data_IF_881327059954
#
_entry.id   IF_881327059954
#
_cell.length_a   1.000
_cell.length_b   1.000
_cell.length_c   1.000
_cell.angle_alpha   90.00
_cell.angle_beta   90.00
_cell.angle_gamma   90.00
#
_symmetry.space_group_name_H-M   'P 1'
#
loop_
_entity.id
_entity.type
_entity.pdbx_description
1 polymer ?
#
# COMPACT_ATOMS: atom_id res chain seq x y z
N UNK A 1 5.45 15.80 -1.59
CA UNK A 1 5.45 16.90 -2.48
C UNK A 1 5.87 17.66 -1.92
N UNK A 2 5.29 18.63 -0.48
CA UNK A 2 5.55 19.82 -0.01
C UNK A 2 6.77 20.17 -0.57
N UNK A 3 7.64 19.62 -0.04
CA UNK A 3 9.08 19.88 -0.39
C UNK A 3 9.62 20.54 -1.78
N UNK A 4 9.06 19.73 -3.03
CA UNK A 4 8.99 19.75 -4.35
C UNK A 4 8.32 21.35 -4.65
N UNK A 5 7.05 21.49 -3.88
CA UNK A 5 6.43 23.03 -4.12
C UNK A 5 7.33 23.86 -3.68
N UNK A 6 8.08 23.42 -2.28
CA UNK A 6 8.73 24.99 -1.93
C UNK A 6 9.65 25.27 -2.70
N UNK A 7 10.69 24.30 -3.42
CA UNK A 7 11.63 24.30 -4.47
C UNK A 7 11.00 25.03 -6.04
N UNK A 8 9.74 25.47 -5.97
CA UNK A 8 8.88 25.12 -7.53
C UNK A 8 9.19 23.89 -8.20
N UNK A 9 9.31 22.97 -7.59
CA UNK A 9 9.37 21.32 -8.98
C UNK A 9 8.01 20.91 -8.73
N UNK A 10 6.98 21.48 -9.84
CA UNK A 10 6.09 20.69 -10.07
C UNK A 10 5.72 19.20 -10.46
N UNK A 11 5.12 18.81 -9.43
CA UNK A 11 5.37 16.97 -10.17
C UNK A 11 4.18 16.75 -10.98
N UNK A 12 3.69 15.93 -11.77
CA UNK A 12 3.14 15.50 -12.94
C UNK A 12 1.95 14.52 -11.80
N UNK A 13 2.57 14.09 -11.08
CA UNK A 13 2.11 12.69 -10.25
C UNK A 13 2.28 12.56 -8.79
N UNK A 14 1.61 12.35 -8.03
CA UNK A 14 2.10 12.47 -6.53
C UNK A 14 0.87 11.20 -5.90
N UNK A 15 1.81 10.65 -5.38
CA UNK A 15 1.45 8.89 -4.54
C UNK A 15 1.06 9.28 -3.46
N UNK A 16 0.08 8.45 -2.71
CA UNK A 16 0.08 8.39 -1.84
C UNK A 16 -0.23 7.15 -1.13
N UNK A 17 0.33 6.03 -0.14
CA UNK A 17 -0.17 4.39 0.32
C UNK A 17 -0.53 4.44 1.60
N UNK A 18 -0.61 5.48 2.41
CA UNK A 18 -0.62 5.16 3.57
C UNK A 18 -2.15 5.64 4.33
N UNK A 19 -2.46 4.63 5.48
CA UNK A 19 -3.47 4.85 6.17
C UNK A 19 -4.02 5.48 7.47
N UNK A 20 -2.81 6.76 7.66
CA UNK A 20 -2.80 7.48 8.78
C UNK A 20 -2.98 8.33 8.56
N UNK A 21 -3.74 9.38 9.64
CA UNK A 21 -3.67 10.89 9.34
C UNK A 21 -3.02 11.68 9.71
N UNK A 22 -1.70 11.40 9.87
CA UNK A 22 -0.53 12.07 9.86
C UNK A 22 0.21 12.26 8.50
N UNK A 23 -0.07 11.35 7.93
CA UNK A 23 0.36 11.39 6.10
C UNK A 23 -0.68 12.04 5.30
N UNK A 24 -2.19 11.56 5.62
CA UNK A 24 -3.45 12.54 5.44
C UNK A 24 -3.15 13.78 5.00
N UNK A 25 -2.20 14.16 6.09
CA UNK A 25 -2.02 15.51 6.71
C UNK A 25 -1.27 16.58 5.33
N UNK A 26 -0.42 16.03 4.66
CA UNK A 26 0.36 15.95 3.65
C UNK A 26 0.08 16.60 2.44
N UNK A 27 -1.53 16.39 2.31
CA UNK A 27 -2.28 17.11 1.24
C UNK A 27 -3.28 18.47 2.37
N UNK A 28 -3.47 18.62 3.46
CA UNK A 28 -3.93 19.80 3.86
C UNK A 28 -2.98 20.94 3.95
N UNK A 29 -2.31 20.93 2.65
CA UNK A 29 -1.52 22.74 2.24
C UNK A 29 -2.59 23.17 0.98
N UNK A 30 -2.96 24.67 0.70
CA UNK A 30 -3.17 24.93 -0.15
C UNK A 30 -2.05 25.58 -1.34
N UNK A 31 -2.00 25.15 -1.90
CA UNK A 31 -0.65 25.17 -3.28
C UNK A 31 -1.48 26.39 -4.52
N UNK A 32 -2.87 26.49 -4.31
CA UNK A 32 -3.20 27.30 -5.66
C UNK A 32 -3.20 26.71 -6.43
N UNK A 33 -2.43 27.20 -7.40
CA UNK A 33 -2.60 26.82 -8.94
C UNK A 33 -1.43 26.08 -8.92
N UNK A 34 -0.17 25.92 -8.06
CA UNK A 34 0.76 25.17 -8.64
C UNK A 34 0.10 23.18 -8.26
N UNK A 35 -1.10 23.42 -8.15
CA UNK A 35 -1.19 21.95 -8.00
C UNK A 35 -2.60 21.75 -9.58
N UNK A 36 -2.93 22.79 -10.25
CA UNK A 36 -2.95 22.64 -11.36
C UNK A 36 -2.71 21.58 -12.40
N UNK A 37 -3.52 20.61 -12.97
CA UNK A 37 -2.73 19.27 -13.51
C UNK A 37 -2.04 18.20 -12.98
N UNK A 38 -1.71 18.85 -11.42
CA UNK A 38 -1.76 17.54 -11.10
C UNK A 38 -2.40 16.15 -10.60
N UNK A 39 -1.89 15.37 -10.85
CA UNK A 39 -3.01 13.71 -10.77
C UNK A 39 -2.30 13.17 -9.48
N UNK A 40 -3.13 13.34 -8.15
CA UNK A 40 -2.59 12.42 -6.93
C UNK A 40 -3.42 11.01 -6.79
N UNK A 41 -2.23 10.24 -7.05
CA UNK A 41 -2.51 8.69 -7.25
C UNK A 41 -2.49 8.11 -5.96
N UNK A 42 -3.38 7.57 -5.15
CA UNK A 42 -3.94 7.01 -4.04
C UNK A 42 -4.57 6.27 -3.93
N UNK A 43 -3.61 4.93 -3.31
CA UNK A 43 -4.59 3.91 -2.66
C UNK A 43 -5.72 4.16 -2.79
N UNK A 44 -6.84 3.03 -2.75
CA UNK A 44 -8.22 3.15 -2.34
C UNK A 44 -8.50 3.17 -0.73
N UNK A 45 -7.35 2.35 -0.26
CA UNK A 45 -7.65 2.53 1.59
C UNK A 45 -6.89 3.76 2.08
N UNK A 46 -6.66 4.57 1.98
CA UNK A 46 -5.73 5.68 2.42
C UNK A 46 -7.30 6.50 3.27
N UNK A 47 -6.43 6.87 4.25
CA UNK A 47 -6.81 8.00 5.42
C UNK A 47 -7.93 8.88 4.41
N UNK A 48 -9.58 8.90 5.20
CA UNK A 48 -10.19 9.27 4.51
C UNK A 48 -10.24 10.95 4.20
N UNK A 49 -9.37 11.59 5.50
CA UNK A 49 -9.33 13.35 5.04
C UNK A 49 -8.03 13.31 4.23
N UNK A 50 -7.27 12.37 3.43
CA UNK A 50 -6.29 12.66 2.31
C UNK A 50 -7.74 13.03 1.22
N UNK A 51 -8.25 12.26 0.99
CA UNK A 51 -9.59 12.09 -0.12
C UNK A 51 -10.51 13.37 0.16
N UNK A 52 -10.91 13.72 1.26
CA UNK A 52 -11.38 14.95 1.83
C UNK A 52 -10.96 16.04 1.19
N UNK A 53 -9.67 16.26 1.75
CA UNK A 53 -8.71 17.38 1.30
C UNK A 53 -8.14 17.84 -0.45
N UNK A 54 -8.34 16.42 -1.08
CA UNK A 54 -7.94 16.33 -2.17
C UNK A 54 -9.48 17.13 -2.88
N UNK A 55 -10.27 16.49 -2.58
CA UNK A 55 -12.06 17.14 -2.96
C UNK A 55 -11.96 17.87 -2.88
N UNK A 56 -11.79 18.44 -1.58
CA UNK A 56 -12.50 20.23 -1.09
C UNK A 56 -12.04 21.57 -2.30
N UNK A 57 -10.74 20.88 -2.43
CA UNK A 57 -9.83 22.06 -3.20
C UNK A 57 -9.93 21.22 -4.77
N UNK A 58 -10.82 20.57 -5.39
CA UNK A 58 -10.93 20.32 -6.85
C UNK A 58 -9.48 19.49 -7.40
N UNK A 59 -8.35 18.83 -6.80
CA UNK A 59 -7.86 18.58 -7.05
C UNK A 59 -7.99 17.19 -7.84
N UNK A 60 -7.42 16.52 -8.95
CA UNK A 60 -7.30 15.49 -9.98
C UNK A 60 -7.05 14.53 -8.77
N UNK A 61 -7.63 13.41 -8.79
CA UNK A 61 -7.60 12.59 -7.86
C UNK A 61 -7.84 11.07 -8.51
N UNK A 62 -6.88 9.93 -8.87
CA UNK A 62 -7.11 8.55 -9.00
C UNK A 62 -7.02 7.72 -7.91
N UNK A 63 -8.10 7.30 -7.46
CA UNK A 63 -7.98 5.69 -6.62
C UNK A 63 -7.33 4.61 -6.85
N UNK A 64 -6.60 4.03 -7.15
CA UNK A 64 -6.41 2.53 -7.23
C UNK A 64 -6.22 1.69 -6.27
N UNK A 65 -7.15 0.35 -6.57
CA UNK A 65 -7.55 -0.44 -5.26
C UNK A 65 -6.25 -1.25 -5.49
N UNK A 66 -6.11 -1.35 -3.79
CA UNK A 66 -4.93 -2.64 -3.60
C UNK A 66 -5.29 -4.27 -3.85
N UNK A 67 -4.38 -5.16 -4.30
CA UNK A 67 -5.43 -6.26 -4.51
C UNK A 67 -5.33 -6.94 -3.33
N UNK A 68 -6.67 -7.22 -2.62
CA UNK A 68 -7.34 -7.18 -1.72
C UNK A 68 -8.68 -8.09 -2.06
N UNK A 69 -8.80 -9.12 -0.87
CA UNK A 69 -10.27 -10.28 -1.28
C UNK A 69 -11.51 -9.13 -1.76
N UNK A 70 -11.92 -8.13 -0.69
CA UNK A 70 -12.62 -7.31 -1.13
C UNK A 70 -12.52 -6.67 -2.77
N UNK A 71 -11.42 -5.82 -3.03
CA UNK A 71 -11.48 -5.14 -4.47
C UNK A 71 -11.41 -6.34 -5.26
N UNK A 72 -11.36 -7.72 -5.02
CA UNK A 72 -11.52 -8.93 -6.27
C UNK A 72 -12.80 -8.66 -6.25
N UNK A 73 -13.78 -9.38 -5.27
CA UNK A 73 -15.03 -9.38 -5.13
C UNK A 73 -15.55 -8.59 -5.87
N UNK A 74 -15.63 -7.23 -5.47
CA UNK A 74 -16.24 -5.91 -6.53
C UNK A 74 -16.32 -6.46 -7.84
N UNK A 75 -15.14 -6.78 -8.11
CA UNK A 75 -14.55 -6.99 -9.79
C UNK A 75 -14.11 -5.71 -10.79
N UNK A 76 -13.54 -4.74 -9.70
CA UNK A 76 -12.79 -3.45 -10.24
C UNK A 76 -11.55 -3.66 -11.48
N UNK A 77 -11.28 -5.24 -11.10
CA UNK A 77 -10.58 -5.74 -11.93
C UNK A 77 -9.75 -4.71 -13.34
N UNK A 78 -10.16 -4.29 -13.65
CA UNK A 78 -10.31 -3.68 -15.40
C UNK A 78 -9.06 -2.31 -14.94
N UNK A 79 -9.25 -1.81 -13.53
CA UNK A 79 -8.05 -0.68 -13.39
C UNK A 79 -6.76 -1.45 -12.89
N UNK A 80 -6.65 -2.36 -13.22
CA UNK A 80 -5.49 -2.78 -11.76
C UNK A 80 -5.44 -3.13 -10.97
N UNK A 81 -4.56 -3.31 -9.79
CA UNK A 81 -4.70 -3.29 -8.42
C UNK A 81 -2.76 -3.52 -8.51
N UNK A 82 -3.04 -2.51 -7.35
CA UNK A 82 -1.45 -2.26 -6.70
C UNK A 82 -1.26 -3.46 -5.78
N UNK A 83 -0.04 -3.99 -6.08
CA UNK A 83 0.04 -5.36 -5.92
C UNK A 83 1.79 -5.25 -5.46
N UNK A 84 2.30 -6.15 -4.60
CA UNK A 84 3.32 -5.54 -3.80
C UNK A 84 4.57 -4.44 -3.79
N UNK A 85 3.47 -3.23 -3.44
CA UNK A 85 4.26 -2.08 -3.63
C UNK A 85 3.76 -1.85 -1.97
N UNK A 86 5.23 -1.90 -0.91
CA UNK A 86 4.42 -1.82 0.46
C UNK A 86 4.97 -0.53 0.83
N UNK A 87 5.81 0.51 0.06
CA UNK A 87 5.83 1.81 -0.13
C UNK A 87 5.66 2.47 -0.72
N UNK A 88 5.16 3.66 -0.78
CA UNK A 88 5.10 4.72 -1.78
C UNK A 88 5.85 5.15 -2.98
N UNK A 89 7.21 4.39 -2.47
CA UNK A 89 8.35 4.53 -4.11
C UNK A 89 8.07 3.54 -4.79
N UNK A 90 7.50 2.16 -3.93
CA UNK A 90 6.89 1.40 -5.12
C UNK A 90 6.10 1.58 -5.76
N UNK A 91 5.21 2.14 -5.65
CA UNK A 91 4.09 2.97 -6.34
C UNK A 91 4.42 3.83 -7.45
N UNK A 92 5.16 4.55 -7.01
CA UNK A 92 5.92 5.79 -8.23
C UNK A 92 6.53 4.52 -8.92
N UNK A 93 7.32 3.81 -8.61
CA UNK A 93 8.08 2.81 -9.64
C UNK A 93 6.80 2.18 -10.09
N UNK A 94 6.06 1.04 -9.88
CA UNK A 94 4.47 0.57 -10.34
C UNK A 94 4.03 1.08 -11.29
N UNK A 95 3.58 2.87 -11.05
CA UNK A 95 3.48 3.45 -12.31
C UNK A 95 3.92 3.89 -13.25
N UNK A 96 5.42 3.83 -12.82
CA UNK A 96 6.29 4.12 -14.08
C UNK A 96 6.58 3.14 -14.99
N UNK A 97 6.29 1.80 -14.46
CA UNK A 97 6.54 0.81 -15.23
C UNK A 97 5.45 0.33 -16.59
N UNK A 98 4.26 0.97 -15.74
CA UNK A 98 2.57 0.65 -16.29
C UNK A 98 2.62 1.45 -17.42
N UNK A 99 3.42 3.17 -17.51
CA UNK A 99 2.94 4.20 -18.31
C UNK A 99 4.35 3.84 -19.54
N UNK A 100 5.21 2.46 -19.33
CA UNK A 100 6.42 1.94 -20.05
C UNK A 100 6.95 3.29 -20.07
N UNK A 101 7.58 4.08 -19.30
CA UNK A 101 8.75 4.75 -18.90
C UNK A 101 9.94 3.91 -19.51
N UNK A 102 11.27 4.27 -20.55
CA UNK A 102 12.21 3.28 -20.66
C UNK A 102 13.50 3.50 -20.15
N UNK A 103 13.60 5.08 -18.85
CA UNK A 103 14.12 5.02 -17.83
C UNK A 103 13.78 5.54 -17.08
N UNK A 104 13.79 5.54 -15.60
CA UNK A 104 13.67 5.62 -14.35
C UNK A 104 14.77 6.45 -13.43
N UNK A 105 14.74 7.62 -13.07
CA UNK A 105 16.00 8.30 -12.05
C UNK A 105 15.18 8.12 -10.81
N UNK A 106 15.94 7.44 -9.76
CA UNK A 106 15.71 7.95 -8.40
C UNK A 106 15.94 9.00 -7.83
N UNK A 107 15.81 9.95 -7.01
CA UNK A 107 16.05 10.93 -6.16
C UNK A 107 15.34 10.72 -4.95
N UNK A 108 16.47 10.94 -3.88
CA UNK A 108 15.77 11.10 -2.55
C UNK A 108 15.24 10.03 -1.67
N UNK A 109 15.65 8.49 -2.55
CA UNK A 109 15.47 7.45 -2.28
C UNK A 109 17.09 6.43 -0.84
N UNK A 110 17.22 7.35 -0.28
CA UNK A 110 18.55 7.15 0.13
C UNK A 110 18.29 5.44 0.52
N UNK A 111 17.22 4.97 1.69
CA UNK A 111 16.96 3.61 2.35
C UNK A 111 17.54 3.38 3.56
N UNK A 112 18.76 4.78 3.83
CA UNK A 112 19.72 4.86 4.57
C UNK A 112 19.74 6.31 5.27
N UNK A 113 20.03 6.28 7.26
CA UNK A 113 20.06 7.05 7.67
C UNK A 113 21.53 8.41 7.11
N UNK A 114 21.18 9.38 7.16
CA UNK A 114 22.69 10.46 7.08
C UNK A 114 22.94 10.20 8.12
N UNK A 115 24.34 10.63 7.81
CA UNK A 115 25.78 10.69 8.76
C UNK A 115 25.22 11.65 10.22
N UNK A 116 24.42 12.57 10.35
CA UNK A 116 24.06 12.37 11.28
C UNK A 116 22.92 12.49 12.45
N UNK A 117 22.39 10.98 11.67
CA UNK A 117 21.29 10.31 12.22
C UNK A 117 20.19 10.44 12.11
N UNK A 118 19.80 11.28 11.46
CA UNK A 118 18.65 11.90 10.43
C UNK A 118 17.92 10.49 9.72
N UNK A 119 16.43 10.87 10.12
CA UNK A 119 15.90 9.63 9.25
C UNK A 119 15.04 9.68 7.72
N UNK A 120 14.59 11.26 7.81
CA UNK A 120 14.22 12.38 6.53
C UNK A 120 15.22 13.65 6.92
N UNK A 121 14.43 14.23 5.15
CA UNK A 121 15.19 15.79 5.14
C UNK A 121 15.12 16.56 6.23
N UNK A 122 15.70 17.64 6.31
CA UNK A 122 15.53 18.89 7.61
C UNK A 122 13.82 19.22 7.28
N UNK A 123 13.96 19.54 6.45
CA UNK A 123 12.79 19.94 5.89
C UNK A 123 11.32 19.45 5.64
N UNK A 124 11.53 17.96 6.31
CA UNK A 124 10.33 16.87 7.02
C UNK A 124 9.00 17.24 7.65
N UNK A 125 8.14 17.49 6.88
CA UNK A 125 7.22 18.64 7.83
C UNK A 125 7.22 17.39 9.34
N UNK A 126 7.39 16.20 9.39
CA UNK A 126 6.98 15.35 10.93
C UNK A 126 8.54 15.44 11.65
N UNK A 127 9.02 16.40 11.12
CA UNK A 127 10.54 16.67 11.97
C UNK A 127 11.38 14.97 11.16
N UNK A 128 12.71 15.82 11.00
CA UNK A 128 13.87 15.09 10.21
C UNK A 128 14.11 13.47 10.79
N UNK A 129 14.24 13.54 12.40
CA UNK A 129 14.28 12.70 13.36
C UNK A 129 13.04 11.68 13.70
N UNK A 130 12.26 11.66 12.69
CA UNK A 130 11.14 10.88 13.39
C UNK A 130 11.04 9.67 13.23
N UNK A 131 11.85 9.11 12.49
CA UNK A 131 12.21 7.52 12.91
C UNK A 131 13.61 6.78 13.16
N UNK A 132 13.90 8.24 13.77
CA UNK A 132 15.76 7.70 13.84
C UNK A 132 16.07 7.08 14.74
N UNK A 133 14.66 6.48 15.93
CA UNK A 133 15.03 5.65 17.04
C UNK A 133 14.04 4.92 16.76
N UNK A 134 13.32 4.78 15.93
CA UNK A 134 12.47 3.85 15.86
C UNK A 134 12.30 1.83 15.70
N UNK A 135 13.74 1.90 15.20
CA UNK A 135 14.22 0.70 14.57
C UNK A 135 15.82 0.31 14.78
N UNK A 136 16.49 -0.69 15.40
CA UNK A 136 17.42 -1.19 15.42
C UNK A 136 18.27 -0.80 14.14
N UNK A 137 19.68 -0.07 14.15
CA UNK A 137 20.70 0.26 13.15
C UNK A 137 21.22 -0.62 12.75
N UNK A 138 21.32 -1.27 11.70
CA UNK A 138 22.14 -2.10 10.94
C UNK A 138 22.86 -1.48 9.87
N UNK A 139 23.77 -2.29 9.01
CA UNK A 139 24.56 -1.99 8.59
C UNK A 139 24.42 -2.54 7.17
N UNK A 140 24.12 -1.46 5.76
CA UNK A 140 24.31 -1.65 4.52
C UNK A 140 25.18 -1.05 3.42
N UNK A 141 25.83 -1.92 2.32
CA UNK A 141 26.48 -1.31 1.09
C UNK A 141 26.18 -0.13 1.10
N UNK A 142 26.66 1.24 1.34
CA UNK A 142 26.33 2.53 0.48
C UNK A 142 26.28 2.34 -1.22
N UNK A 143 26.29 3.34 -1.24
CA UNK A 143 26.45 4.05 -2.78
C UNK A 143 27.71 4.14 -3.25
N UNK A 144 28.25 3.48 -4.21
CA UNK A 144 29.70 3.37 -5.05
C UNK A 144 30.10 2.58 -4.59
N UNK A 145 29.41 1.59 -3.32
CA UNK A 145 29.62 -0.27 -2.99
C UNK A 145 31.17 -0.53 -2.36
N UNK A 146 31.77 0.90 -1.99
CA UNK A 146 33.29 0.67 -1.37
C UNK A 146 32.87 0.80 -0.03
N UNK A 147 31.64 1.18 0.52
CA UNK A 147 31.18 1.92 2.36
C UNK A 147 29.93 1.32 2.88
N UNK A 148 30.09 1.12 3.87
CA UNK A 148 28.97 0.82 4.51
C UNK A 148 28.32 2.22 5.29
N UNK A 149 26.95 2.06 5.65
CA UNK A 149 26.10 3.21 5.90
C UNK A 149 24.51 2.35 7.00
N UNK A 150 24.55 2.97 7.54
CA UNK A 150 23.81 2.86 8.49
C UNK A 150 21.94 3.04 8.37
N UNK A 151 21.52 2.05 8.37
CA UNK A 151 19.47 1.77 7.82
C UNK A 151 18.89 0.60 8.71
N UNK A 152 17.75 0.31 8.73
CA UNK A 152 17.30 -0.66 9.42
C UNK A 152 16.36 -1.90 8.59
N UNK A 153 16.07 -2.19 9.08
CA UNK A 153 14.95 -4.04 8.23
C UNK A 153 13.72 -3.47 7.50
N UNK A 154 12.98 -2.59 7.77
CA UNK A 154 12.16 -2.32 6.89
C UNK A 154 12.60 -1.55 6.07
N UNK A 155 13.65 -0.82 5.60
CA UNK A 155 14.03 -0.28 4.67
C UNK A 155 14.86 -1.15 3.58
N UNK A 156 15.65 -2.35 4.67
CA UNK A 156 16.24 -3.19 3.71
C UNK A 156 14.90 -4.20 3.31
N UNK A 157 14.08 -4.41 3.77
CA UNK A 157 12.84 -4.79 2.86
C UNK A 157 12.51 -4.24 1.86
N UNK A 158 12.55 -2.64 1.62
CA UNK A 158 12.06 -1.73 0.72
C UNK A 158 13.23 -2.26 -0.25
N UNK A 159 14.26 -2.20 0.02
CA UNK A 159 15.47 -1.95 -1.21
C UNK A 159 15.12 -3.29 -1.94
N UNK A 160 14.86 -4.72 -1.05
CA UNK A 160 14.73 -5.70 -2.07
C UNK A 160 14.13 -5.98 -3.23
N UNK A 161 12.73 -5.32 -2.56
CA UNK A 161 11.21 -4.85 -3.35
C UNK A 161 11.81 -4.26 -4.56
N UNK A 162 12.32 -3.25 -4.64
CA UNK A 162 12.69 -2.58 -5.83
C UNK A 162 13.78 -2.77 -6.50
N UNK A 163 14.59 -3.33 -6.30
CA UNK A 163 15.60 -4.50 -6.73
C UNK A 163 14.79 -5.34 -7.57
N UNK A 164 13.57 -6.30 -6.80
CA UNK A 164 13.12 -7.10 -7.77
C UNK A 164 12.63 -6.54 -8.58
N UNK A 165 11.77 -5.12 -8.37
CA UNK A 165 10.65 -4.75 -9.58
C UNK A 165 11.42 -4.14 -10.74
N UNK A 166 12.90 -4.00 -10.32
CA UNK A 166 14.09 -3.17 -11.47
C UNK A 166 14.20 -4.69 -12.26
N UNK A 167 14.38 -5.67 -11.71
CA UNK A 167 14.57 -7.10 -12.74
C UNK A 167 13.25 -7.46 -13.24
N UNK A 168 12.39 -7.49 -12.90
CA UNK A 168 10.89 -7.75 -13.18
C UNK A 168 10.80 -7.04 -14.62
N UNK A 169 10.68 -6.00 -14.15
CA UNK A 169 10.31 -4.67 -15.67
C UNK A 169 11.32 -4.36 -16.34
N UNK A 170 12.74 -4.94 -16.43
CA UNK A 170 13.81 -4.77 -17.14
C UNK A 170 13.46 -3.21 -17.52
N UNK A 171 13.29 -2.17 -16.64
CA UNK A 171 13.64 -0.76 -16.86
C UNK A 171 14.86 0.02 -16.45
N UNK A 172 15.71 0.31 -17.44
CA UNK A 172 16.73 1.27 -16.87
C UNK A 172 16.40 2.42 -15.89
N UNK A 173 17.30 1.77 -14.76
CA UNK A 173 16.89 2.36 -13.74
C UNK A 173 18.33 3.18 -13.05
N UNK A 174 18.51 4.77 -12.77
CA UNK A 174 19.61 4.93 -12.30
C UNK A 174 19.06 5.36 -11.09
N UNK A 175 20.40 5.20 -10.16
CA UNK A 175 20.10 5.70 -8.83
C UNK A 175 21.22 6.86 -8.81
N UNK A 176 20.40 8.00 -8.24
CA UNK A 176 21.15 9.64 -8.32
C UNK A 176 20.52 9.90 -6.91
N UNK A 177 20.81 9.51 -5.46
CA UNK A 177 20.76 9.45 -4.30
C UNK A 177 21.92 9.18 -3.80
N UNK A 178 23.12 9.56 -3.87
CA UNK A 178 24.52 9.78 -3.78
C UNK A 178 24.88 9.23 -2.02
N UNK A 179 24.43 10.03 -1.35
CA UNK A 179 24.27 10.18 0.14
C UNK A 179 23.07 8.63 0.75
N UNK A 180 22.99 7.66 -0.26
CA UNK A 180 22.02 6.34 0.29
C UNK A 180 22.84 5.26 0.30
N UNK A 181 21.67 3.76 0.73
CA UNK A 181 22.02 2.95 0.33
C UNK A 181 22.32 2.28 -0.89
N UNK A 182 23.03 1.67 -1.99
CA UNK A 182 23.10 1.11 -3.17
C UNK A 182 21.75 0.03 -3.62
N UNK A 183 21.28 0.39 -4.34
CA UNK A 183 20.44 -0.36 -5.10
C UNK A 183 20.38 -1.55 -5.79
N UNK A 184 21.02 -2.54 -5.90
CA UNK A 184 21.05 -3.64 -6.72
C UNK A 184 20.30 -3.60 -8.27
N UNK A 185 20.85 -3.78 -9.29
CA UNK A 185 20.36 -3.74 -10.95
C UNK A 185 19.93 -1.53 -11.13
N UNK A 186 20.69 -1.04 -10.73
CA UNK A 186 20.39 0.40 -11.08
C UNK A 186 21.99 0.31 -11.31
N UNK A 187 21.79 1.72 -12.53
CA UNK A 187 23.21 2.70 -12.55
C UNK A 187 23.60 3.67 -11.68
N UNK A 188 24.58 3.56 -10.85
CA UNK A 188 24.62 4.77 -10.00
C UNK A 188 24.82 5.94 -10.76
N UNK A 189 24.50 6.99 -11.05
CA UNK A 189 25.22 8.50 -11.48
C UNK A 189 25.03 9.06 -10.54
N UNK A 190 25.78 10.69 -10.39
CA UNK A 190 25.42 12.01 -9.76
C UNK A 190 23.85 12.30 -10.47
N UNK A 191 23.32 13.24 -9.23
CA UNK A 191 22.10 13.75 -10.35
C UNK A 191 22.00 14.84 -11.24
N UNK A 192 23.37 15.85 -10.89
CA UNK A 192 23.76 16.71 -12.14
C UNK A 192 23.95 15.57 -13.39
N UNK A 193 24.61 14.18 -13.27
CA UNK A 193 24.93 13.94 -14.73
C UNK A 193 23.56 13.17 -15.25
N UNK A 194 22.95 12.99 -14.84
CA UNK A 194 21.18 12.75 -15.37
C UNK A 194 20.47 13.68 -15.83
N UNK A 195 20.94 15.16 -15.17
CA UNK A 195 20.75 15.99 -15.77
C UNK A 195 21.12 16.27 -16.98
N UNK A 196 22.65 16.49 -17.51
CA UNK A 196 23.22 16.94 -18.21
C UNK A 196 23.15 15.75 -19.88
N UNK A 197 22.74 14.80 -19.29
CA UNK A 197 22.87 13.55 -20.38
C UNK A 197 21.88 12.76 -20.66
N UNK A 198 20.70 12.78 -19.78
CA UNK A 198 19.43 12.32 -19.71
C UNK A 198 18.23 13.22 -19.86
N UNK A 199 18.09 14.47 -19.21
CA UNK A 199 17.32 15.44 -19.61
C UNK A 199 17.90 16.65 -20.31
N UNK A 200 18.29 16.51 -20.98
CA UNK A 200 19.25 18.11 -21.75
C UNK A 200 18.08 18.37 -22.62
N UNK A 201 17.29 17.76 -23.22
CA UNK A 201 16.28 18.16 -24.14
C UNK A 201 14.72 18.05 -23.77
N UNK A 202 14.35 18.80 -24.34
CA UNK A 202 12.14 18.76 -24.55
C UNK A 202 12.38 17.10 -25.11
N UNK A 203 11.43 16.59 -24.36
CA UNK A 203 10.87 15.30 -25.34
C UNK A 203 9.66 15.52 -26.18
N UNK A 204 9.35 15.74 -27.06
CA UNK A 204 8.20 15.44 -28.06
C UNK A 204 7.65 14.15 -27.20
N UNK A 205 6.67 14.08 -26.57
CA UNK A 205 6.33 13.14 -25.63
C UNK A 205 5.24 11.71 -26.76
N UNK A 206 5.19 10.85 -27.06
CA UNK A 206 4.68 10.38 -28.47
C UNK A 206 3.40 9.48 -27.70
N UNK A 207 2.96 9.85 -26.25
CA UNK A 207 1.92 9.06 -25.93
C UNK A 207 0.83 9.44 -26.30
N UNK A 208 -0.14 8.20 -26.67
CA UNK A 208 -1.48 8.82 -26.86
C UNK A 208 -2.23 9.19 -25.70
N UNK A 209 -2.92 10.55 -26.07
CA UNK A 209 -3.30 10.90 -24.81
C UNK A 209 -4.39 9.83 -24.50
N UNK A 210 -4.82 9.60 -23.21
CA UNK A 210 -5.55 9.08 -22.27
C UNK A 210 -6.75 9.33 -22.23
N UNK A 211 -7.88 8.97 -23.03
CA UNK A 211 -8.92 9.57 -22.63
C UNK A 211 -9.72 8.93 -21.62
N UNK A 212 -11.17 9.84 -20.87
CA UNK A 212 -11.78 8.76 -19.19
C UNK A 212 -12.71 7.68 -20.05
N UNK A 213 -12.74 7.13 -19.58
CA UNK A 213 -14.00 5.97 -20.07
C UNK A 213 -15.55 7.15 -20.42
N UNK A 214 -16.16 6.84 -21.08
CA UNK A 214 -17.69 7.17 -21.54
C UNK A 214 -18.64 7.32 -20.03
N UNK A 215 -19.35 7.95 -19.86
CA UNK A 215 -20.26 8.07 -18.63
C UNK A 215 -20.74 7.33 -18.64
N UNK A 216 -21.52 6.57 -19.90
CA UNK A 216 -22.19 5.31 -19.63
C UNK A 216 -21.43 3.97 -19.44
N UNK A 217 -19.93 3.79 -19.29
CA UNK A 217 -19.15 2.71 -19.11
C UNK A 217 -19.06 2.94 -18.00
N UNK A 218 -18.65 4.15 -17.32
CA UNK A 218 -18.64 4.57 -15.65
C UNK A 218 -19.87 4.13 -14.86
N UNK A 219 -20.80 4.12 -15.40
CA UNK A 219 -21.91 4.02 -14.69
C UNK A 219 -22.42 2.71 -14.49
N UNK A 220 -21.98 1.62 -15.92
CA UNK A 220 -22.26 0.43 -15.87
C UNK A 220 -21.03 -0.76 -14.87
N UNK A 221 -19.96 0.16 -15.05
CA UNK A 221 -19.34 -0.54 -13.55
C UNK A 221 -19.28 0.25 -12.63
N UNK A 222 -19.80 1.59 -12.49
CA UNK A 222 -20.58 1.49 -11.28
C UNK A 222 -21.65 0.27 -10.44
N UNK A 223 -22.83 0.77 -11.43
CA UNK A 223 -23.57 -0.58 -10.79
C UNK A 223 -23.51 -1.86 -10.61
N UNK A 224 -22.51 -2.37 -11.34
CA UNK A 224 -21.85 -3.64 -11.39
C UNK A 224 -20.84 -3.80 -9.62
N UNK A 225 -20.41 -3.02 -9.50
CA UNK A 225 -19.86 -2.84 -8.15
C UNK A 225 -21.00 -2.63 -7.01
N UNK A 226 -21.61 -1.67 -7.44
CA UNK A 226 -22.72 -1.56 -6.48
C UNK A 226 -24.03 -2.52 -5.80
N UNK A 227 -24.16 -3.19 -6.93
CA UNK A 227 -24.78 -4.44 -6.85
C UNK A 227 -23.95 -5.61 -5.65
N UNK A 228 -22.60 -5.80 -6.05
CA UNK A 228 -21.63 -6.80 -5.08
C UNK A 228 -21.83 -6.26 -3.99
N UNK A 229 -21.67 -5.11 -3.71
CA UNK A 229 -21.87 -4.38 -2.41
C UNK A 229 -23.11 -4.64 -1.66
N UNK A 230 -24.49 -4.40 -2.85
CA UNK A 230 -25.44 -4.72 -1.99
C UNK A 230 -25.44 -6.12 -1.33
N UNK A 231 -25.00 -7.22 -2.67
CA UNK A 231 -24.81 -8.69 -1.59
C UNK A 231 -24.03 -8.76 -0.85
N UNK A 232 -22.90 -8.36 -0.52
CA UNK A 232 -22.08 -8.51 0.42
C UNK A 232 -22.73 -8.59 1.91
N UNK A 233 -23.26 -7.09 1.53
CA UNK A 233 -24.11 -6.47 2.86
C UNK A 233 -25.65 -7.50 3.45
N UNK A 234 -25.89 -8.26 2.40
CA UNK A 234 -27.41 -9.37 2.23
C UNK A 234 -26.29 -10.68 3.29
N UNK A 235 -25.31 -10.65 2.82
CA UNK A 235 -24.78 -11.63 3.06
C UNK A 235 -24.30 -12.35 4.26
N UNK A 236 -23.24 -10.66 4.87
CA UNK A 236 -23.20 -10.22 6.44
C UNK A 236 -24.61 -10.58 7.07
N UNK A 237 -25.49 -10.12 6.71
CA UNK A 237 -26.78 -10.17 8.10
C UNK A 237 -26.92 -11.61 8.22
N UNK A 238 -27.00 -12.72 6.84
CA UNK A 238 -27.33 -13.43 7.35
C UNK A 238 -26.34 -14.81 7.47
N UNK A 239 -25.59 -14.27 7.40
CA UNK A 239 -24.26 -14.92 7.86
C UNK A 239 -24.53 -14.59 9.88
N UNK A 240 -23.95 -13.58 9.57
CA UNK A 240 -24.56 -12.64 11.31
C UNK A 240 -25.46 -13.79 12.09
N UNK A 241 -26.93 -13.85 11.38
CA UNK A 241 -27.68 -14.81 12.05
C UNK A 241 -27.05 -16.08 12.71
N UNK A 242 -26.46 -16.79 11.36
CA UNK A 242 -25.92 -18.52 11.41
C UNK A 242 -25.15 -18.40 12.54
N UNK A 243 -24.19 -16.93 12.69
CA UNK A 243 -23.40 -17.46 13.48
C UNK A 243 -23.62 -17.07 15.07
N UNK A 244 -24.91 -16.32 15.16
CA UNK A 244 -25.62 -16.14 16.46
C UNK A 244 -26.10 -17.21 16.69
N UNK A 245 -26.78 -18.11 16.40
CA UNK A 245 -27.21 -19.52 16.39
C UNK A 245 -26.01 -20.53 16.83
N UNK A 246 -25.54 -20.75 15.95
CA UNK A 246 -23.53 -21.31 15.93
C UNK A 246 -23.48 -20.93 17.37
N UNK A 247 -23.08 -19.65 18.24
CA UNK A 247 -22.19 -19.03 19.26
C UNK A 247 -23.70 -20.01 20.49
N UNK A 248 -25.11 -19.54 20.31
CA UNK A 248 -25.74 -20.48 21.28
C UNK A 248 -25.56 -21.39 21.43
N UNK A 249 -25.49 -22.24 20.21
CA UNK A 249 -25.22 -24.00 20.35
C UNK A 249 -24.12 -24.39 21.33
N UNK A 250 -22.93 -23.66 21.22
CA UNK A 250 -21.94 -23.76 21.49
C UNK A 250 -21.75 -23.37 23.28
N UNK A 251 -22.55 -22.36 23.20
CA UNK A 251 -22.24 -22.21 24.81
C UNK A 251 -23.70 -22.98 25.40
N UNK A 252 -24.49 -23.31 25.06
CA UNK A 252 -25.48 -24.03 25.81
C UNK A 252 -24.82 -25.57 26.24
N UNK A 253 -23.92 -25.93 24.98
CA UNK A 253 -23.08 -27.00 25.38
C UNK A 253 -22.05 -26.96 26.48
N UNK A 254 -21.47 -25.76 26.32
CA UNK A 254 -20.67 -25.42 27.16
C UNK A 254 -21.40 -25.47 28.44
N UNK A 255 -22.21 -24.47 28.92
CA UNK A 255 -22.76 -24.51 30.36
C UNK A 255 -23.30 -25.92 30.93
N UNK A 256 -23.44 -26.59 29.94
CA UNK A 256 -24.01 -27.95 29.72
C UNK A 256 -23.06 -29.41 30.49
N UNK A 257 -21.89 -28.86 30.54
CA UNK A 257 -20.69 -29.25 30.82
C UNK A 257 -20.74 -30.25 31.97
N UNK A 258 -21.06 -31.66 32.00
CA UNK A 258 -20.96 -32.11 33.56
C UNK A 258 -19.88 -32.87 33.55
N UNK A 259 -18.52 -32.29 32.81
CA UNK A 259 -17.25 -32.91 32.51
C UNK A 259 -17.34 -34.38 32.15
N UNK A 260 -17.86 -35.36 31.39
CA UNK A 260 -18.19 -36.03 30.87
C UNK A 260 -17.21 -36.05 29.65
N UNK A 261 -16.31 -36.72 29.39
CA UNK A 261 -15.49 -37.00 28.03
C UNK A 261 -15.97 -36.16 26.46
N UNK A 262 -17.52 -37.66 26.80
CA UNK A 262 -18.73 -37.14 25.42
C UNK A 262 -19.07 -36.28 25.44
N UNK A 263 -19.08 -34.76 26.25
CA UNK A 263 -19.58 -33.78 26.08
C UNK A 263 -18.49 -32.82 25.20
N UNK A 264 -17.26 -33.23 25.93
CA UNK A 264 -16.27 -32.14 25.36
C UNK A 264 -15.68 -32.09 24.12
N UNK A 265 -15.61 -33.51 23.31
CA UNK A 265 -15.69 -33.72 22.12
C UNK A 265 -16.75 -33.66 21.22
N UNK A 266 -18.20 -33.27 21.43
CA UNK A 266 -19.22 -32.60 21.22
C UNK A 266 -18.79 -30.71 20.84
N UNK A 267 -18.62 -30.34 22.05
CA UNK A 267 -18.26 -29.01 21.68
C UNK A 267 -16.96 -28.73 20.76
N UNK A 268 -15.58 -29.35 20.90
CA UNK A 268 -14.79 -29.47 20.13
C UNK A 268 -15.34 -29.49 18.72
N UNK A 269 -15.76 -30.68 18.16
CA UNK A 269 -16.23 -30.65 16.71
C UNK A 269 -17.49 -29.74 16.65
N UNK A 270 -18.26 -28.91 17.17
CA UNK A 270 -19.00 -27.69 16.69
C UNK A 270 -17.96 -26.64 16.79
N UNK A 271 -17.11 -26.51 17.21
CA UNK A 271 -16.58 -25.45 17.38
C UNK A 271 -15.48 -25.48 16.25
N UNK A 272 -15.08 -26.65 15.13
CA UNK A 272 -14.36 -27.08 14.35
C UNK A 272 -15.64 -26.73 13.38
N UNK A 273 -16.66 -27.35 13.22
CA UNK A 273 -17.60 -27.18 12.18
C UNK A 273 -17.85 -25.70 11.93
N UNK A 274 -18.02 -24.99 12.97
CA UNK A 274 -17.57 -23.84 13.26
C UNK A 274 -16.71 -22.95 12.09
N UNK A 275 -15.61 -22.95 12.71
CA UNK A 275 -14.75 -22.88 12.01
C UNK A 275 -14.16 -23.00 10.87
N UNK A 276 -14.36 -24.46 10.23
CA UNK A 276 -15.03 -24.41 8.66
C UNK A 276 -15.58 -24.07 8.10
N UNK A 277 -16.65 -22.82 8.54
CA UNK A 277 -17.43 -21.90 7.95
C UNK A 277 -16.54 -20.83 7.45
N UNK A 278 -15.68 -20.56 8.50
CA UNK A 278 -15.20 -18.90 8.42
C UNK A 278 -14.29 -19.27 7.34
N UNK A 279 -13.39 -20.45 7.40
CA UNK A 279 -12.79 -20.80 6.46
C UNK A 279 -12.44 -21.05 4.95
N UNK A 280 -13.80 -21.54 4.84
CA UNK A 280 -14.61 -21.43 3.24
C UNK A 280 -14.21 -19.95 2.20
N UNK A 281 -13.23 -19.62 1.89
CA UNK A 281 -13.23 -18.57 1.42
C UNK A 281 -13.57 -18.31 -0.06
N UNK A 282 -14.23 -19.62 -0.38
CA UNK A 282 -15.46 -19.49 -2.00
C UNK A 282 -16.72 -18.56 -1.77
N UNK A 283 -16.98 -19.22 -0.07
CA UNK A 283 -18.22 -18.14 0.57
C UNK A 283 -18.00 -17.02 1.36
N UNK A 284 -16.75 -16.93 1.29
CA UNK A 284 -16.37 -15.71 2.43
C UNK A 284 -15.41 -14.62 1.40
N UNK A 285 -16.03 -14.67 0.52
CA UNK A 285 -14.54 -14.07 -0.39
C UNK A 285 -14.98 -12.66 0.27
N UNK A 286 -16.07 -11.88 0.21
CA UNK A 286 -16.61 -10.51 0.43
C UNK A 286 -16.25 -10.21 2.31
N UNK A 287 -16.06 -11.33 3.15
CA UNK A 287 -15.87 -11.26 4.26
C UNK A 287 -14.30 -11.30 4.40
N UNK A 288 -13.49 -12.07 4.08
CA UNK A 288 -12.12 -12.95 3.87
C UNK A 288 -10.77 -12.00 4.23
N UNK A 289 -11.14 -10.66 4.11
CA UNK A 289 -10.15 -9.97 4.35
C UNK A 289 -10.57 -9.11 5.86
N UNK A 290 -11.81 -9.14 6.51
CA UNK A 290 -12.40 -8.73 7.95
C UNK A 290 -11.64 -10.35 8.91
N UNK A 291 -12.67 -11.16 8.07
CA UNK A 291 -12.68 -12.70 9.11
C UNK A 291 -11.39 -13.16 9.26
N UNK A 292 -10.04 -13.00 8.65
CA UNK A 292 -8.83 -13.94 8.08
C UNK A 292 -8.05 -13.29 9.34
N UNK A 293 -7.69 -11.90 9.22
CA UNK A 293 -6.99 -11.34 10.41
C UNK A 293 -7.65 -11.54 11.74
N UNK A 294 -8.81 -11.60 11.93
CA UNK A 294 -8.96 -11.92 13.76
C UNK A 294 -9.17 -13.27 13.69
N UNK A 295 -9.65 -14.23 12.59
CA UNK A 295 -9.24 -15.81 13.42
C UNK A 295 -7.53 -15.99 13.11
N UNK A 296 -6.71 -15.14 12.36
CA UNK A 296 -5.04 -15.89 12.77
C UNK A 296 -5.12 -14.95 14.16
N UNK A 297 -5.41 -13.96 14.26
CA UNK A 297 -5.22 -13.42 15.92
C UNK A 297 -5.55 -14.41 16.96
N UNK A 298 -7.06 -15.01 16.57
CA UNK A 298 -7.06 -15.68 17.47
C UNK A 298 -6.39 -16.98 17.80
N UNK A 299 -6.11 -17.46 16.55
CA UNK A 299 -5.07 -18.85 16.57
C UNK A 299 -3.85 -18.34 17.34
N UNK A 300 -3.20 -17.43 17.09
CA UNK A 300 -2.05 -16.99 17.37
C UNK A 300 -2.27 -17.12 19.32
N UNK A 301 -3.39 -15.98 19.55
CA UNK A 301 -3.57 -15.50 21.13
C UNK A 301 -3.89 -17.60 21.68
N UNK A 302 -4.65 -18.44 20.69
CA UNK A 302 -4.31 -19.80 21.70
C UNK A 302 -2.92 -20.61 21.79
N UNK A 303 -2.28 -20.10 20.77
CA UNK A 303 -1.04 -21.21 20.92
C UNK A 303 -0.34 -20.61 21.80
N UNK A 304 -0.25 -19.73 22.51
CA UNK A 304 0.27 -18.55 23.47
C UNK A 304 0.02 -19.17 24.46
N UNK A 305 -1.11 -20.51 25.16
CA UNK A 305 -1.78 -20.82 26.26
C UNK A 305 -0.84 -22.16 26.42
N UNK A 306 -0.81 -22.92 25.05
CA UNK A 306 -0.13 -24.56 24.94
C UNK A 306 1.68 -24.39 24.67
N UNK A 307 1.67 -23.49 24.93
CA UNK A 307 3.64 -23.42 25.16
C UNK A 307 4.21 -22.90 26.66
#
# INVERSE_FOLDING_TARGET
YPILAKHGIKPDYVCMLERSEITAEFFNHDFGEFDKDIVFVCASVVHPKAIEYLKSRNRKLLLIPRYLYFSIYVKLKYFYFLYNTPSVAHVSYYLSALLNYKNIILIGQDLAYAENGNSHPDDYQNSATYESQTYEHILTTAYGGEKEIQTHEVWIFFKQILETMIIKHNITTYNCTEGGARIEGTIEKPFLWACENLLDKDLDKPFVKLEPLSLNKQNEFLLKAYYKVCKSIEHCRDFNKILSDDFNNIQNIYLNLNKKENNLNLAIRKIDEFKNKLENIKQMQDLYEILQPLLTQFELNLARIYV
#
